data_IF_762311888331
#
_entry.id   IF_762311888331
#
_cell.length_a   1.000
_cell.length_b   1.000
_cell.length_c   1.000
_cell.angle_alpha   90.00
_cell.angle_beta   90.00
_cell.angle_gamma   90.00
#
_symmetry.space_group_name_H-M   'P 1'
#
loop_
_entity.id
_entity.type
_entity.pdbx_description
1 polymer ?
#
# COMPACT_ATOMS: atom_id res chain seq x y z
N UNK A 1 -2.74 -45.86 40.44
CA UNK A 1 -3.47 -46.85 39.74
C UNK A 1 -2.87 -47.69 38.45
N UNK A 2 -2.73 -48.91 38.43
CA UNK A 2 -2.05 -49.68 37.41
C UNK A 2 -3.15 -49.76 36.87
N UNK A 3 -3.22 -50.15 35.42
CA UNK A 3 -3.73 -51.27 35.05
C UNK A 3 -3.99 -50.62 33.08
N UNK A 4 -4.12 -52.01 32.27
CA UNK A 4 -3.08 -51.85 30.86
C UNK A 4 -3.78 -51.83 29.41
N UNK A 5 -3.33 -52.03 28.39
CA UNK A 5 -3.12 -53.05 27.20
C UNK A 5 -4.31 -53.16 26.27
N UNK A 6 -3.79 -53.40 25.01
CA UNK A 6 -3.48 -53.77 24.03
C UNK A 6 -3.41 -53.56 22.56
N UNK A 7 -2.60 -53.28 21.43
CA UNK A 7 -2.60 -54.11 20.58
C UNK A 7 -3.29 -54.26 19.27
N UNK A 8 -2.89 -54.14 17.99
CA UNK A 8 -1.86 -54.50 16.76
C UNK A 8 -2.62 -53.96 15.46
N UNK A 9 -1.85 -53.50 14.55
CA UNK A 9 -1.16 -54.55 13.00
C UNK A 9 -2.38 -54.13 12.54
N UNK A 10 -2.09 -53.72 10.93
CA UNK A 10 -2.10 -54.38 9.58
C UNK A 10 -1.81 -53.32 8.32
N UNK A 11 -0.31 -53.53 8.15
CA UNK A 11 -0.13 -53.53 6.61
C UNK A 11 -0.67 -55.02 5.68
N UNK A 12 -0.65 -54.95 4.44
CA UNK A 12 -0.16 -54.51 3.01
C UNK A 12 -0.90 -54.37 1.54
N UNK A 13 -0.43 -54.52 0.43
CA UNK A 13 1.04 -54.61 0.04
C UNK A 13 1.42 -53.38 -1.30
N UNK A 14 2.36 -53.51 -1.58
CA UNK A 14 3.06 -52.73 -3.35
C UNK A 14 2.34 -53.46 -4.06
N UNK A 15 2.35 -52.26 -5.40
CA UNK A 15 2.39 -52.66 -6.84
C UNK A 15 3.29 -51.99 -7.90
N UNK A 16 4.22 -53.30 -8.70
CA UNK A 16 5.05 -53.17 -9.61
C UNK A 16 4.33 -53.28 -10.31
N UNK A 17 4.47 -52.09 -11.33
CA UNK A 17 4.32 -52.73 -13.09
C UNK A 17 5.71 -51.63 -14.17
N UNK A 18 6.39 -52.61 -14.54
CA UNK A 18 7.15 -52.82 -15.41
C UNK A 18 6.61 -52.58 -16.78
N UNK A 19 7.01 -51.60 -17.71
CA UNK A 19 6.64 -51.54 -19.12
C UNK A 19 8.25 -51.23 -19.62
N UNK A 20 8.87 -52.21 -20.26
CA UNK A 20 9.78 -52.15 -21.16
C UNK A 20 9.14 -51.93 -22.63
N UNK A 21 9.29 -51.29 -23.93
CA UNK A 21 9.13 -51.23 -25.12
C UNK A 21 10.07 -50.98 -25.86
N UNK A 22 11.06 -51.93 -26.49
CA UNK A 22 11.93 -51.74 -27.61
C UNK A 22 11.90 -52.47 -28.69
N UNK A 23 12.23 -51.23 -29.77
CA UNK A 23 12.03 -52.05 -31.21
C UNK A 23 12.62 -50.79 -32.64
N UNK A 24 13.19 -51.46 -33.41
CA UNK A 24 14.36 -50.59 -34.64
C UNK A 24 13.83 -50.29 -36.11
N UNK A 25 14.27 -49.18 -36.46
CA UNK A 25 14.76 -49.96 -37.96
C UNK A 25 14.10 -49.82 -39.02
N UNK A 26 14.47 -49.25 -40.28
CA UNK A 26 14.35 -48.92 -41.43
C UNK A 26 13.10 -48.73 -42.31
N UNK A 27 12.94 -48.24 -43.64
CA UNK A 27 13.89 -48.44 -44.74
C UNK A 27 13.61 -46.92 -45.65
N UNK A 28 14.58 -46.99 -46.51
CA UNK A 28 14.08 -45.96 -47.15
C UNK A 28 13.87 -46.66 -48.64
N UNK A 29 13.12 -46.31 -49.76
CA UNK A 29 12.31 -46.97 -50.75
C UNK A 29 12.30 -45.79 -51.80
N UNK A 30 13.21 -45.31 -53.11
CA UNK A 30 12.79 -44.40 -54.04
C UNK A 30 11.48 -44.99 -55.36
N UNK A 31 10.69 -44.08 -54.98
CA UNK A 31 9.92 -43.87 -56.68
C UNK A 31 10.40 -42.80 -57.50
N UNK A 32 10.71 -42.41 -58.44
CA UNK A 32 10.59 -41.53 -59.49
C UNK A 32 9.37 -41.76 -60.83
N UNK A 33 8.75 -41.15 -60.88
CA UNK A 33 8.37 -40.28 -62.08
C UNK A 33 7.34 -39.59 -62.43
N UNK A 34 7.69 -38.31 -63.26
CA UNK A 34 6.53 -37.81 -63.80
C UNK A 34 5.98 -36.70 -63.10
N UNK A 35 5.41 -35.61 -63.70
CA UNK A 35 5.67 -34.62 -64.85
C UNK A 35 5.75 -33.11 -64.92
N UNK A 36 6.43 -32.59 -65.60
CA UNK A 36 6.96 -31.18 -65.56
C UNK A 36 5.77 -30.14 -66.22
N UNK A 37 4.44 -30.47 -66.00
CA UNK A 37 3.56 -29.70 -66.33
C UNK A 37 2.32 -28.81 -65.25
N UNK A 38 2.94 -28.55 -63.83
CA UNK A 38 2.15 -27.59 -63.27
C UNK A 38 2.96 -26.62 -62.48
N UNK A 39 4.30 -25.86 -62.73
CA UNK A 39 5.10 -25.32 -62.21
C UNK A 39 4.45 -24.12 -62.09
N UNK A 40 3.97 -23.49 -63.59
CA UNK A 40 4.01 -21.86 -63.47
C UNK A 40 2.72 -21.70 -62.89
N UNK A 41 1.38 -22.64 -62.89
CA UNK A 41 0.34 -22.24 -61.73
C UNK A 41 0.72 -22.18 -60.59
N UNK A 42 1.57 -23.01 -59.92
CA UNK A 42 1.39 -23.12 -58.69
C UNK A 42 2.61 -22.27 -58.46
N UNK A 43 3.71 -21.95 -58.71
CA UNK A 43 4.56 -20.54 -57.99
C UNK A 43 3.66 -19.53 -58.30
N UNK A 44 2.74 -18.85 -59.01
CA UNK A 44 1.72 -17.86 -58.74
C UNK A 44 1.13 -17.93 -57.62
N UNK A 45 0.45 -18.68 -57.21
CA UNK A 45 -0.29 -18.77 -55.84
C UNK A 45 0.25 -19.17 -54.98
N UNK A 46 1.79 -19.91 -54.72
CA UNK A 46 3.24 -19.48 -53.53
C UNK A 46 2.94 -18.31 -53.39
N UNK A 47 3.70 -17.39 -54.85
CA UNK A 47 4.10 -16.26 -54.61
C UNK A 47 2.68 -15.35 -53.70
N UNK A 48 1.42 -15.68 -54.31
CA UNK A 48 -0.06 -14.29 -53.24
C UNK A 48 -0.01 -15.33 -52.13
N UNK A 49 0.23 -16.37 -51.74
CA UNK A 49 0.01 -16.77 -50.30
C UNK A 49 1.13 -16.52 -49.03
N UNK A 50 2.64 -16.46 -50.22
CA UNK A 50 4.31 -16.12 -49.50
C UNK A 50 3.29 -14.47 -48.82
N UNK A 51 2.97 -14.10 -49.46
CA UNK A 51 3.05 -12.52 -49.27
C UNK A 51 1.81 -12.27 -47.97
N UNK A 52 0.81 -12.91 -48.18
CA UNK A 52 -0.28 -13.07 -47.54
C UNK A 52 0.26 -13.43 -45.93
N UNK A 53 0.91 -14.51 -45.81
CA UNK A 53 1.57 -15.23 -44.96
C UNK A 53 2.38 -14.59 -43.97
N UNK A 54 3.71 -13.78 -45.04
CA UNK A 54 4.43 -12.82 -44.39
C UNK A 54 3.69 -11.93 -43.36
N UNK A 55 2.79 -11.05 -44.30
CA UNK A 55 1.92 -10.02 -43.98
C UNK A 55 1.58 -10.38 -42.45
N UNK A 56 0.36 -11.58 -42.14
CA UNK A 56 -0.06 -12.45 -41.19
C UNK A 56 0.94 -12.58 -40.29
N UNK A 57 2.06 -12.92 -40.53
CA UNK A 57 3.82 -12.88 -39.61
C UNK A 57 3.65 -11.21 -38.95
N UNK A 58 4.06 -10.43 -39.63
CA UNK A 58 4.60 -8.96 -39.55
C UNK A 58 3.51 -8.49 -38.53
N UNK A 59 2.00 -8.91 -38.55
CA UNK A 59 1.22 -8.65 -37.78
C UNK A 59 0.63 -8.87 -36.36
N UNK A 60 1.46 -9.95 -36.53
CA UNK A 60 1.43 -10.91 -35.33
C UNK A 60 2.49 -10.75 -34.42
N UNK A 61 3.72 -10.14 -34.76
CA UNK A 61 4.40 -9.70 -33.93
C UNK A 61 4.29 -8.30 -33.51
N UNK A 62 2.94 -7.92 -34.28
CA UNK A 62 2.78 -6.32 -34.15
C UNK A 62 2.11 -5.81 -32.56
N UNK A 63 1.38 -7.08 -32.11
CA UNK A 63 0.37 -7.19 -31.29
C UNK A 63 1.47 -7.19 -29.76
N UNK A 64 1.83 -6.33 -29.67
CA UNK A 64 2.86 -6.04 -28.03
C UNK A 64 1.65 -6.02 -26.98
N UNK A 65 2.38 -7.26 -26.05
CA UNK A 65 1.12 -7.11 -25.10
C UNK A 65 0.57 -5.59 -24.42
N UNK A 66 -0.48 -5.48 -24.48
CA UNK A 66 -1.25 -4.23 -23.90
C UNK A 66 -0.80 -4.35 -22.32
N UNK A 67 0.34 -3.28 -22.33
CA UNK A 67 0.70 -3.48 -20.83
C UNK A 67 -0.52 -3.40 -20.06
N UNK A 68 -0.66 -3.69 -19.04
CA UNK A 68 -1.47 -3.78 -17.86
C UNK A 68 -1.61 -2.52 -16.87
N UNK A 69 -0.73 -1.74 -16.88
CA UNK A 69 -0.69 -0.47 -16.72
C UNK A 69 0.16 0.14 -17.35
N UNK A 70 0.12 1.83 -17.17
CA UNK A 70 1.07 2.64 -17.45
C UNK A 70 2.35 2.05 -16.65
N UNK A 71 3.43 2.44 -17.93
CA UNK A 71 4.84 1.91 -17.37
C UNK A 71 4.92 3.57 -16.13
N UNK A 72 5.73 3.27 -15.00
CA UNK A 72 5.95 3.88 -13.84
C UNK A 72 7.20 4.91 -14.47
N UNK A 73 7.36 5.61 -14.13
CA UNK A 73 8.44 6.77 -14.63
C UNK A 73 8.68 7.72 -13.56
N UNK A 74 9.85 7.27 -13.07
CA UNK A 74 10.72 7.89 -12.07
C UNK A 74 10.54 9.45 -11.44
N UNK A 75 9.94 9.97 -10.66
CA UNK A 75 10.02 11.22 -10.42
C UNK A 75 11.47 11.83 -9.82
N UNK A 76 11.62 12.97 -10.75
CA UNK A 76 13.08 13.61 -10.41
C UNK A 76 13.36 13.70 -8.46
N UNK A 77 14.26 13.65 -7.74
CA UNK A 77 14.47 13.40 -6.66
C UNK A 77 14.72 15.39 -6.18
N UNK A 78 14.06 16.01 -5.14
CA UNK A 78 14.40 17.17 -5.01
C UNK A 78 14.38 17.29 -3.09
N UNK A 79 14.34 18.68 -3.04
CA UNK A 79 14.26 18.71 -1.29
C UNK A 79 13.14 19.22 -1.25
N UNK A 80 12.43 18.26 -0.11
CA UNK A 80 11.25 19.09 -0.09
C UNK A 80 10.73 19.98 0.90
N UNK A 81 10.26 21.18 1.15
CA UNK A 81 10.07 22.56 0.95
C UNK A 81 8.75 22.51 2.38
N UNK A 82 8.56 22.90 3.16
CA UNK A 82 7.28 22.85 4.03
C UNK A 82 6.83 24.49 4.04
N UNK A 83 5.32 24.27 3.91
CA UNK A 83 4.62 25.73 3.44
C UNK A 83 3.56 25.53 3.56
N UNK A 84 2.75 26.88 3.01
CA UNK A 84 1.19 26.89 2.67
C UNK A 84 0.34 26.07 1.60
N UNK A 85 0.85 25.97 0.37
CA UNK A 85 0.11 25.06 -0.30
C UNK A 85 0.89 23.80 -0.25
N UNK A 86 0.00 22.93 -1.55
CA UNK A 86 0.43 21.51 -1.08
C UNK A 86 0.90 21.13 -2.83
N UNK A 87 2.39 20.19 -3.00
CA UNK A 87 3.04 19.78 -3.80
C UNK A 87 2.03 18.99 -4.59
N UNK A 88 1.84 18.91 -5.49
CA UNK A 88 1.21 18.15 -6.34
C UNK A 88 1.51 16.36 -6.85
N UNK A 89 0.54 15.71 -6.92
CA UNK A 89 1.17 13.94 -6.45
C UNK A 89 2.34 13.41 -7.80
N UNK A 90 2.49 14.52 -8.98
CA UNK A 90 3.60 14.33 -10.04
C UNK A 90 5.09 14.67 -9.49
N UNK A 91 5.33 15.28 -8.26
CA UNK A 91 6.88 16.32 -7.96
C UNK A 91 7.08 15.31 -6.92
N UNK A 92 5.97 14.63 -6.07
CA UNK A 92 5.91 13.57 -4.40
C UNK A 92 6.66 12.26 -4.94
N UNK A 93 8.25 12.13 -4.83
CA UNK A 93 9.10 11.25 -5.21
C UNK A 93 9.18 9.82 -4.15
N UNK A 94 9.19 8.61 -4.51
CA UNK A 94 8.82 7.75 -3.88
C UNK A 94 8.15 7.07 -3.08
N UNK A 95 6.69 6.59 -3.94
CA UNK A 95 5.62 7.17 -3.59
C UNK A 95 5.07 5.39 -3.62
N UNK A 96 4.54 4.97 -2.80
CA UNK A 96 3.97 3.25 -2.76
C UNK A 96 2.50 3.51 -1.89
N UNK A 97 2.00 2.40 -2.81
CA UNK A 97 0.30 2.02 -2.01
C UNK A 97 0.14 0.92 -2.04
N UNK A 98 -0.89 0.11 -1.06
CA UNK A 98 -1.82 -1.05 -1.39
C UNK A 98 -3.02 -0.72 -1.44
N UNK A 99 -3.94 -1.75 -1.84
CA UNK A 99 -5.30 -1.42 -1.93
C UNK A 99 -5.86 -2.98 -1.25
N UNK A 100 -7.14 -3.05 -0.93
CA UNK A 100 -8.10 -4.70 -0.75
C UNK A 100 -8.97 -4.99 -2.36
N UNK A 101 -8.91 -6.17 -2.94
CA UNK A 101 -7.06 -6.94 -2.92
C UNK A 101 -6.38 -6.36 -3.20
N UNK A 102 -4.61 -6.81 -2.53
CA UNK A 102 -3.69 -6.22 -3.20
C UNK A 102 -3.43 -7.14 -4.43
N UNK A 103 -2.98 -6.34 -5.79
CA UNK A 103 -2.75 -6.52 -6.86
C UNK A 103 -1.19 -6.41 -7.15
N UNK A 104 -0.36 -7.09 -7.98
CA UNK A 104 0.56 -7.56 -8.85
C UNK A 104 0.16 -6.60 -10.09
N UNK A 105 0.29 -5.58 -10.58
CA UNK A 105 0.79 -4.55 -11.78
C UNK A 105 1.46 -5.58 -12.95
N UNK A 106 1.61 -6.53 -12.40
CA UNK A 106 2.00 -7.78 -13.65
C UNK A 106 0.63 -8.73 -14.13
N UNK A 107 0.37 -8.09 -15.51
CA UNK A 107 -0.96 -9.14 -16.10
C UNK A 107 -2.19 -8.16 -16.11
N UNK A 108 -3.06 -8.36 -17.44
CA UNK A 108 -4.14 -7.46 -17.51
C UNK A 108 -5.23 -7.53 -16.58
N UNK A 109 -5.35 -6.44 -15.75
CA UNK A 109 -6.74 -6.06 -14.83
C UNK A 109 -6.06 -6.00 -13.30
N UNK A 110 -4.63 -6.42 -13.26
CA UNK A 110 -4.00 -6.72 -12.20
C UNK A 110 -3.98 -8.51 -11.73
N UNK A 111 -3.04 -8.93 -11.26
CA UNK A 111 -3.59 -9.92 -10.53
C UNK A 111 -3.11 -10.11 -9.15
N UNK A 112 -4.36 -10.57 -8.25
CA UNK A 112 -4.22 -11.11 -6.85
C UNK A 112 -2.61 -11.33 -6.19
N UNK A 113 -2.21 -10.31 -5.62
CA UNK A 113 -1.14 -10.99 -4.74
C UNK A 113 -1.28 -10.58 -3.75
N UNK A 114 -1.78 -10.75 -2.24
CA UNK A 114 -1.62 -10.15 -1.13
C UNK A 114 -0.11 -10.13 -0.73
N UNK A 115 -0.23 -9.12 0.35
CA UNK A 115 1.18 -7.89 0.68
C UNK A 115 2.33 -7.44 -0.79
N UNK A 116 1.53 -7.38 -1.82
CA UNK A 116 2.06 -6.51 -2.32
C UNK A 116 1.83 -5.12 -2.50
N UNK A 117 3.12 -4.61 -2.86
CA UNK A 117 3.41 -3.35 -2.51
C UNK A 117 3.30 -2.38 -4.08
N UNK A 118 2.31 -1.25 -4.61
CA UNK A 118 2.35 -0.64 -5.85
C UNK A 118 3.35 0.66 -5.88
N UNK A 119 4.46 0.68 -6.22
CA UNK A 119 5.00 1.94 -6.76
C UNK A 119 4.07 2.56 -7.58
N UNK A 120 4.20 4.09 -7.36
CA UNK A 120 3.63 5.16 -8.61
C UNK A 120 3.69 6.25 -8.41
N UNK A 121 4.04 7.10 -9.76
CA UNK A 121 4.46 7.87 -10.15
C UNK A 121 4.18 9.57 -10.02
N UNK A 122 2.50 9.41 -9.97
CA UNK A 122 1.78 10.34 -9.77
C UNK A 122 1.09 11.37 -10.74
N UNK A 123 1.67 10.15 -12.27
CA UNK A 123 1.13 10.73 -13.54
C UNK A 123 0.13 9.29 -13.95
N UNK A 124 0.02 8.63 -13.02
CA UNK A 124 -0.68 7.35 -13.69
C UNK A 124 0.08 6.20 -13.84
N UNK A 125 1.46 6.29 -14.01
CA UNK A 125 2.23 5.26 -14.24
C UNK A 125 2.72 4.60 -12.78
N UNK A 126 2.69 3.38 -12.87
CA UNK A 126 2.67 2.18 -11.80
C UNK A 126 3.75 1.12 -11.98
N UNK A 127 4.25 -0.08 -11.02
CA UNK A 127 4.82 -1.00 -11.28
C UNK A 127 5.37 -1.19 -10.02
N UNK A 128 5.02 -3.19 -9.96
CA UNK A 128 5.13 -3.73 -8.29
C UNK A 128 6.66 -3.19 -7.58
N UNK A 129 6.29 -3.31 -6.54
CA UNK A 129 7.48 -2.28 -5.28
C UNK A 129 7.91 -3.30 -4.63
N UNK A 130 7.93 -3.68 -3.18
CA UNK A 130 8.21 -4.60 -2.82
C UNK A 130 6.88 -5.49 -2.06
N UNK A 131 7.41 -6.80 -1.76
CA UNK A 131 6.35 -7.76 -1.46
C UNK A 131 6.49 -8.06 -0.08
N UNK A 132 5.62 -8.70 1.03
CA UNK A 132 5.43 -8.89 1.80
C UNK A 132 5.62 -10.41 2.31
N UNK A 133 5.05 -11.10 1.11
CA UNK A 133 4.56 -12.61 0.87
C UNK A 133 6.11 -13.29 1.64
N UNK A 134 5.46 -14.30 2.68
CA UNK A 134 6.71 -15.19 3.32
C UNK A 134 7.04 -14.36 4.31
N UNK A 135 7.35 -13.00 4.72
CA UNK A 135 7.87 -12.86 5.34
C UNK A 135 7.81 -12.96 7.21
N UNK A 136 6.40 -13.31 6.91
CA UNK A 136 6.22 -13.55 8.07
C UNK A 136 6.08 -15.60 8.89
N UNK A 137 6.43 -16.06 9.55
CA UNK A 137 5.86 -17.65 10.17
C UNK A 137 4.87 -18.38 9.78
N UNK A 138 3.91 -17.26 9.37
CA UNK A 138 2.49 -17.84 9.89
C UNK A 138 2.03 -17.25 8.87
N UNK A 139 1.38 -17.24 7.46
CA UNK A 139 0.37 -16.78 6.43
C UNK A 139 -1.24 -17.28 7.11
N UNK A 140 -1.98 -16.20 6.99
CA UNK A 140 -3.28 -16.28 7.23
C UNK A 140 -4.17 -16.14 5.73
N UNK A 141 -5.72 -16.49 5.95
CA UNK A 141 -6.21 -16.27 4.31
C UNK A 141 -6.66 -14.70 4.05
N UNK A 142 -6.46 -13.44 5.55
CA UNK A 142 -6.95 -12.49 5.26
C UNK A 142 -5.18 -11.67 5.45
N UNK A 143 -4.31 -12.18 4.36
CA UNK A 143 -3.05 -11.37 4.37
C UNK A 143 -3.11 -10.48 3.47
N UNK A 144 -3.92 -9.55 3.34
CA UNK A 144 -4.51 -8.04 2.63
C UNK A 144 -3.34 -6.96 3.11
N UNK A 145 -2.29 -6.65 3.21
CA UNK A 145 -1.87 -5.30 3.49
C UNK A 145 -2.65 -3.84 4.12
N UNK A 146 -2.91 -3.66 5.28
CA UNK A 146 -3.61 -2.52 5.56
C UNK A 146 -3.34 -1.16 6.24
N UNK A 147 -1.89 -1.43 6.17
CA UNK A 147 -1.24 -0.37 6.60
C UNK A 147 0.04 0.00 6.00
N UNK A 148 0.92 1.15 5.45
CA UNK A 148 2.05 1.07 5.62
C UNK A 148 2.70 2.34 5.93
N UNK A 149 4.20 1.74 6.38
CA UNK A 149 5.30 3.26 6.84
C UNK A 149 6.22 2.78 6.68
N UNK A 150 7.50 3.38 6.34
CA UNK A 150 8.84 3.94 6.90
C UNK A 150 8.72 3.90 8.24
N UNK A 151 9.86 3.49 9.13
CA UNK A 151 10.36 3.25 10.83
C UNK A 151 10.67 4.98 10.56
N UNK A 152 11.00 5.77 9.83
CA UNK A 152 11.31 7.53 9.65
C UNK A 152 10.43 8.07 9.05
N UNK A 153 9.62 8.12 9.16
CA UNK A 153 8.64 9.33 8.22
C UNK A 153 8.93 10.55 8.10
N UNK A 154 9.38 11.11 7.31
CA UNK A 154 10.06 12.26 6.76
C UNK A 154 9.26 13.49 7.34
N UNK A 155 8.47 13.71 7.64
CA UNK A 155 7.12 14.63 7.99
C UNK A 155 5.95 14.10 9.52
N UNK A 156 6.53 13.14 9.95
CA UNK A 156 5.90 13.09 11.16
C UNK A 156 5.55 14.17 12.39
N UNK A 157 6.72 14.35 12.35
CA UNK A 157 6.70 15.52 13.52
C UNK A 157 6.19 16.73 12.72
N UNK A 158 6.61 16.85 11.40
CA UNK A 158 6.17 18.28 11.15
C UNK A 158 4.42 18.08 11.13
N UNK A 159 3.84 17.02 10.79
CA UNK A 159 2.14 16.99 11.11
C UNK A 159 1.70 17.04 11.87
N UNK A 160 2.88 16.78 13.54
CA UNK A 160 2.14 16.51 15.02
C UNK A 160 2.40 18.58 15.11
N UNK A 161 3.19 19.15 14.55
CA UNK A 161 3.51 20.25 14.44
C UNK A 161 2.54 21.59 13.65
N UNK A 162 1.49 20.66 12.87
CA UNK A 162 0.59 21.11 11.77
C UNK A 162 1.59 21.94 11.14
N UNK A 163 2.63 21.42 10.47
CA UNK A 163 3.14 22.08 9.62
C UNK A 163 3.26 21.00 8.36
N UNK A 164 3.24 20.16 7.96
CA UNK A 164 2.85 19.58 6.91
C UNK A 164 1.47 19.17 6.54
N UNK A 165 1.14 19.07 5.64
CA UNK A 165 -0.13 18.36 5.29
C UNK A 165 -0.49 17.11 4.99
N UNK A 166 -1.30 16.57 6.01
CA UNK A 166 -2.20 15.10 6.37
C UNK A 166 -2.50 14.56 5.04
N UNK A 167 -2.00 13.65 3.86
CA UNK A 167 -2.87 13.24 3.19
C UNK A 167 -3.26 11.56 4.08
N UNK A 168 -4.92 11.73 3.36
CA UNK A 168 -5.18 10.02 3.67
C UNK A 168 -5.90 9.62 2.40
N UNK A 169 -6.39 8.49 2.77
CA UNK A 169 -7.43 7.95 1.97
C UNK A 169 -8.57 7.24 2.68
N UNK A 170 -9.60 7.02 2.53
CA UNK A 170 -10.98 6.59 3.42
C UNK A 170 -11.14 4.91 2.91
N UNK A 171 -11.92 4.06 3.43
CA UNK A 171 -12.23 2.70 3.34
C UNK A 171 -13.55 2.94 2.35
N UNK A 172 -13.42 1.67 1.80
CA UNK A 172 -14.37 1.76 0.51
C UNK A 172 -16.12 1.02 1.56
N UNK A 173 -15.64 0.64 2.37
CA UNK A 173 -16.91 -0.10 3.22
C UNK A 173 -16.72 1.35 4.31
N UNK A 174 -17.86 1.17 4.91
CA UNK A 174 -18.55 2.12 6.07
C UNK A 174 -19.20 1.56 6.64
N UNK A 175 -19.78 1.63 8.10
CA UNK A 175 -20.80 1.23 8.85
C UNK A 175 -21.96 2.86 8.51
N UNK A 176 -23.43 2.84 8.57
CA UNK A 176 -23.92 3.97 8.15
C UNK A 176 -25.31 3.68 9.25
N UNK A 177 -25.68 4.21 9.98
CA UNK A 177 -26.94 4.03 10.66
C UNK A 177 -28.10 4.89 10.21
N UNK A 178 -29.63 4.16 9.53
CA UNK A 178 -30.33 4.18 8.31
C UNK A 178 -31.38 4.07 9.14
N UNK A 179 -32.62 4.86 9.45
CA UNK A 179 -33.40 4.42 10.87
C UNK A 179 -32.87 3.74 12.29
N UNK A 180 -32.03 3.88 12.20
CA UNK A 180 -31.46 3.42 13.65
C UNK A 180 -30.86 1.78 13.60
N UNK A 181 -30.86 1.74 12.46
CA UNK A 181 -29.73 -0.09 12.05
C UNK A 181 -28.62 0.09 11.23
N UNK A 182 -27.76 -0.38 11.80
CA UNK A 182 -26.54 -0.14 11.13
C UNK A 182 -26.80 -0.99 10.27
N UNK A 183 -26.39 -0.15 9.07
CA UNK A 183 -26.13 -0.96 7.42
C UNK A 183 -24.92 -0.77 7.00
N UNK A 184 -24.03 -1.85 6.26
CA UNK A 184 -22.59 -1.77 5.59
C UNK A 184 -23.09 -0.88 4.21
N UNK A 185 -22.39 -0.03 3.87
CA UNK A 185 -22.25 0.84 3.07
C UNK A 185 -21.30 0.96 2.51
N UNK A 186 -21.28 0.76 0.54
CA UNK A 186 -20.54 0.66 -0.04
C UNK A 186 -20.18 2.60 -0.33
N UNK A 187 -18.77 3.02 0.02
CA UNK A 187 -17.99 4.04 -0.63
C UNK A 187 -17.83 3.85 -2.14
N UNK A 188 -18.12 4.78 -2.90
CA UNK A 188 -17.69 4.81 -4.79
C UNK A 188 -15.70 4.90 -4.37
N UNK A 189 -15.33 4.16 -5.10
CA UNK A 189 -13.78 4.43 -5.47
C UNK A 189 -13.71 5.63 -6.04
N UNK A 190 -13.71 6.29 -6.61
CA UNK A 190 -14.03 7.96 -7.32
C UNK A 190 -15.06 8.82 -6.53
N UNK A 191 -14.55 10.36 -6.18
CA UNK A 191 -15.11 11.11 -5.45
C UNK A 191 -16.03 11.55 -6.81
N UNK A 192 -16.56 13.26 -6.66
CA UNK A 192 -16.75 13.92 -5.25
C UNK A 192 -17.28 12.96 -4.01
N UNK A 193 -17.12 13.21 -2.91
CA UNK A 193 -17.44 12.49 -1.47
C UNK A 193 -18.21 14.29 -0.59
N UNK A 194 -19.13 14.59 -0.70
CA UNK A 194 -19.41 15.75 0.23
C UNK A 194 -19.10 15.25 1.66
N UNK A 195 -18.41 16.29 2.12
CA UNK A 195 -18.30 16.14 4.00
C UNK A 195 -19.21 17.11 4.52
N UNK A 196 -19.61 16.83 5.92
CA UNK A 196 -20.70 17.78 6.63
C UNK A 196 -20.35 19.02 6.64
N UNK A 197 -19.16 19.55 6.65
CA UNK A 197 -18.94 21.14 6.59
C UNK A 197 -18.34 21.54 5.38
N UNK A 198 -19.08 21.08 4.25
CA UNK A 198 -19.23 21.21 2.51
C UNK A 198 -18.09 21.37 2.19
N UNK A 199 -16.76 20.31 2.47
CA UNK A 199 -15.83 20.18 2.08
C UNK A 199 -15.81 19.07 1.16
N UNK A 200 -15.29 18.98 -0.06
CA UNK A 200 -14.85 17.92 -0.99
C UNK A 200 -14.12 17.15 -0.92
N UNK A 201 -14.03 15.40 -0.97
CA UNK A 201 -12.87 14.53 -0.69
C UNK A 201 -12.61 13.66 -2.11
N UNK A 202 -12.05 12.88 -2.14
CA UNK A 202 -12.27 11.62 -3.38
C UNK A 202 -12.88 10.56 -2.50
N UNK A 203 -12.86 9.62 -3.62
CA UNK A 203 -13.73 8.52 -2.96
C UNK A 203 -12.56 7.45 -2.72
N UNK A 204 -12.74 6.50 -2.36
CA UNK A 204 -11.67 5.65 -1.26
C UNK A 204 -10.64 4.70 -2.44
N UNK A 205 -10.77 5.22 -3.79
CA UNK A 205 -9.48 4.74 -4.65
C UNK A 205 -8.52 6.16 -4.79
N UNK A 206 -8.98 7.36 -4.00
CA UNK A 206 -8.57 8.38 -3.92
C UNK A 206 -7.90 9.21 -3.09
N UNK A 207 -6.87 10.18 -3.08
CA UNK A 207 -5.98 10.20 -1.93
C UNK A 207 -6.32 11.97 -1.70
N UNK A 208 -6.63 12.34 -0.70
CA UNK A 208 -7.19 13.25 -0.13
C UNK A 208 -6.30 14.37 0.95
N UNK A 209 -6.21 15.37 0.91
CA UNK A 209 -5.19 16.10 2.22
C UNK A 209 -6.65 17.25 3.06
N UNK A 210 -6.03 16.76 4.43
CA UNK A 210 -6.41 18.03 5.56
C UNK A 210 -4.74 19.21 5.18
N UNK A 211 -5.87 20.26 5.01
CA UNK A 211 -4.80 21.40 5.09
C UNK A 211 -4.23 21.68 6.62
N UNK A 212 -2.54 21.24 6.87
CA UNK A 212 -1.82 21.88 8.06
C UNK A 212 -2.30 23.60 8.22
N UNK A 213 -2.73 23.85 8.84
CA UNK A 213 -2.90 25.62 9.25
C UNK A 213 -1.65 26.44 9.12
N UNK A 214 -0.90 25.86 8.97
CA UNK A 214 0.38 26.52 8.73
C UNK A 214 0.78 27.74 9.26
N UNK A 215 0.72 28.17 10.67
CA UNK A 215 1.20 29.52 11.65
C UNK A 215 -0.23 30.64 11.22
N UNK A 216 -1.34 29.65 10.10
CA UNK A 216 -2.67 30.65 10.07
C UNK A 216 -2.74 31.12 8.81
N UNK A 217 -1.76 30.27 7.84
CA UNK A 217 -1.97 30.79 6.38
C UNK A 217 -3.02 30.41 5.48
N UNK A 218 -3.33 28.86 6.08
CA UNK A 218 -4.63 28.16 5.95
C UNK A 218 -5.89 28.15 6.81
N UNK A 219 -7.11 28.80 6.60
CA UNK A 219 -8.53 28.05 7.12
C UNK A 219 -7.93 26.99 7.91
N UNK A 220 -8.62 26.62 9.14
CA UNK A 220 -9.11 24.80 9.91
C UNK A 220 -9.55 23.95 9.51
N UNK A 221 -9.73 22.79 9.15
CA UNK A 221 -10.76 21.68 8.59
C UNK A 221 -10.84 22.08 7.36
N UNK A 222 -9.39 22.05 6.65
CA UNK A 222 -9.90 22.27 5.01
C UNK A 222 -9.70 20.95 4.01
N UNK A 223 -10.41 20.08 4.14
CA UNK A 223 -10.23 18.97 3.04
C UNK A 223 -10.28 19.02 1.79
N UNK A 224 -9.23 18.44 0.96
CA UNK A 224 -9.75 18.34 -0.89
C UNK A 224 -9.03 17.36 -1.24
N UNK A 225 -9.24 16.92 -2.41
CA UNK A 225 -9.19 15.93 -2.80
C UNK A 225 -7.40 16.14 -3.65
N UNK A 226 -6.34 15.22 -3.28
CA UNK A 226 -5.29 15.48 -3.97
C UNK A 226 -4.51 14.60 -5.20
N UNK A 227 -5.30 13.42 -5.42
CA UNK A 227 -4.17 12.34 -6.19
C UNK A 227 -6.05 11.88 -6.74
N UNK A 228 -6.20 11.93 -7.81
CA UNK A 228 -7.15 11.06 -8.72
C UNK A 228 -6.68 9.12 -8.79
N UNK A 229 -7.35 8.77 -8.97
CA UNK A 229 -7.54 7.19 -9.06
C UNK A 229 -6.44 7.49 -10.36
N UNK A 230 -6.81 7.64 -11.59
CA UNK A 230 -5.70 8.05 -12.81
C UNK A 230 -4.38 8.24 -12.80
N UNK A 231 -4.14 9.65 -11.33
CA UNK A 231 -3.02 9.75 -11.13
C UNK A 231 -2.30 8.72 -9.94
N UNK A 232 -2.52 8.29 -9.16
CA UNK A 232 -2.32 6.93 -8.56
C UNK A 232 -2.18 5.45 -9.51
N UNK A 233 -3.15 5.03 -10.51
CA UNK A 233 -2.64 4.38 -11.29
C UNK A 233 -4.08 4.37 -12.15
N UNK A 234 -3.13 4.74 -13.76
CA UNK A 234 -3.94 4.48 -14.99
C UNK A 234 -4.69 3.56 -15.37
N UNK A 235 -4.38 2.27 -14.90
CA UNK A 235 -4.99 0.86 -14.99
C UNK A 235 -4.21 -0.61 -14.87
N UNK A 236 -4.88 -1.01 -13.86
CA UNK A 236 -6.31 -0.92 -13.43
C UNK A 236 -6.48 0.36 -12.69
N UNK A 237 -7.68 1.05 -12.87
CA UNK A 237 -7.41 1.90 -11.85
C UNK A 237 -7.87 1.17 -9.87
N UNK A 238 -7.40 1.62 -9.21
CA UNK A 238 -7.48 1.25 -7.79
C UNK A 238 -8.79 1.43 -7.01
N UNK A 239 -9.16 0.59 -6.73
CA UNK A 239 -10.96 0.08 -5.92
C UNK A 239 -10.82 1.03 -4.49
N UNK A 240 -9.69 0.84 -3.98
CA UNK A 240 -8.96 1.86 -1.98
C UNK A 240 -7.66 1.62 -2.63
N UNK A 241 -7.19 2.67 -1.28
CA UNK A 241 -6.15 2.62 -0.71
C UNK A 241 -6.29 2.49 0.37
N UNK A 242 -5.07 1.32 0.55
CA UNK A 242 -5.69 0.75 2.21
C UNK A 242 -4.46 0.81 2.87
N UNK A 243 -2.98 1.36 2.23
CA UNK A 243 -2.03 1.57 2.40
C UNK A 243 -0.99 2.66 1.68
N UNK A 244 0.19 3.75 2.27
CA UNK A 244 0.67 4.67 1.85
C UNK A 244 1.98 5.23 2.58
N UNK A 245 2.78 5.20 1.38
CA UNK A 245 4.11 5.29 1.58
C UNK A 245 4.43 6.52 0.96
N UNK A 246 4.81 8.14 1.37
CA UNK A 246 5.24 9.32 0.16
C UNK A 246 7.01 9.39 0.72
N UNK A 247 7.69 9.87 -0.13
CA UNK A 247 9.06 9.93 0.23
C UNK A 247 10.39 8.81 0.16
N UNK A 248 10.12 8.10 -0.42
CA UNK A 248 11.24 7.03 -0.32
C UNK A 248 12.20 7.37 -1.14
N UNK A 249 12.83 6.34 -1.68
CA UNK A 249 13.70 6.46 -2.85
C UNK A 249 13.50 6.23 -4.19
N UNK A 250 13.78 6.60 -4.85
CA UNK A 250 14.00 6.18 -6.97
C UNK A 250 14.78 5.40 -7.47
N UNK A 251 14.34 4.92 -8.20
CA UNK A 251 12.74 4.46 -8.73
C UNK A 251 11.78 3.86 -7.72
N UNK A 252 10.66 3.69 -6.62
CA UNK A 252 10.17 3.32 -5.98
C UNK A 252 10.56 1.60 -6.09
N UNK A 253 10.34 1.40 -6.74
CA UNK A 253 10.99 -0.04 -6.74
C UNK A 253 11.44 -0.35 -5.88
N UNK A 254 12.57 0.40 -5.40
CA UNK A 254 13.53 0.54 -3.77
C UNK A 254 13.03 0.80 -2.98
N UNK A 255 11.78 0.69 -2.91
CA UNK A 255 10.80 0.83 -1.48
C UNK A 255 11.23 0.81 -0.51
N UNK A 256 11.53 2.21 0.77
CA UNK A 256 11.60 1.44 1.94
C UNK A 256 10.52 1.43 3.12
N UNK A 257 9.41 1.34 2.34
CA UNK A 257 8.58 0.85 3.10
C UNK A 257 9.01 -0.39 4.33
N UNK A 258 8.95 -0.31 5.51
CA UNK A 258 9.25 -1.56 6.27
C UNK A 258 8.53 -1.57 7.69
N UNK A 259 7.38 -1.39 7.82
CA UNK A 259 6.42 -1.17 8.62
C UNK A 259 5.02 -1.43 8.09
N UNK A 260 4.30 -2.50 8.75
CA UNK A 260 2.92 -2.96 7.72
C UNK A 260 1.97 -3.42 9.12
N UNK A 261 0.83 -3.07 8.40
CA UNK A 261 -0.33 -3.66 9.24
C UNK A 261 -1.12 -4.67 8.46
N UNK A 262 -1.84 -5.81 8.71
CA UNK A 262 -2.81 -6.55 7.95
C UNK A 262 -4.23 -6.49 8.46
N UNK A 263 -4.89 -6.59 6.92
CA UNK A 263 -6.62 -6.40 7.38
C UNK A 263 -7.90 -7.02 8.48
N UNK A 264 -6.79 -8.00 9.02
CA UNK A 264 -7.70 -8.53 10.68
C UNK A 264 -6.37 -9.28 11.62
N UNK A 265 -6.10 -7.50 12.12
CA UNK A 265 -4.72 -7.69 12.97
C UNK A 265 -5.19 -8.72 14.15
N UNK A 266 -5.99 -8.83 14.56
CA UNK A 266 -6.57 -9.68 15.82
C UNK A 266 -6.13 -11.17 15.27
N UNK A 267 -6.08 -11.61 13.96
CA UNK A 267 -5.73 -13.05 13.80
C UNK A 267 -4.38 -12.86 13.01
N UNK A 268 -3.41 -12.12 13.34
CA UNK A 268 -2.27 -12.30 13.04
C UNK A 268 -1.27 -12.61 14.31
N UNK A 269 -1.09 -13.87 14.73
CA UNK A 269 -0.23 -14.65 15.39
C UNK A 269 1.39 -14.60 14.46
N UNK A 270 2.17 -14.09 15.74
CA UNK A 270 3.25 -14.68 15.42
C UNK A 270 3.65 -16.13 16.75
N UNK A 271 4.44 -17.24 16.26
CA UNK A 271 4.91 -18.43 16.98
C UNK A 271 6.09 -17.33 18.23
N UNK A 272 6.88 -16.49 17.84
CA UNK A 272 7.19 -15.43 18.95
C UNK A 272 6.57 -15.47 20.42
N UNK A 273 4.82 -14.91 19.95
CA UNK A 273 4.33 -14.27 20.83
C UNK A 273 2.94 -15.03 20.73
N UNK A 274 3.35 -16.30 21.35
CA UNK A 274 1.97 -17.61 21.27
C UNK A 274 0.61 -16.40 22.14
N UNK A 275 0.50 -15.65 23.14
CA UNK A 275 -0.61 -15.02 23.51
C UNK A 275 -0.76 -13.40 22.66
N UNK A 276 -0.57 -12.81 22.22
CA UNK A 276 -0.73 -11.97 21.10
C UNK A 276 -0.83 -11.37 20.04
N UNK A 277 -2.08 -10.83 19.35
CA UNK A 277 -1.40 -10.92 18.16
C UNK A 277 -0.62 -9.16 17.40
N UNK A 278 -0.56 -9.51 16.31
CA UNK A 278 0.46 -8.60 16.04
C UNK A 278 -0.27 -6.94 15.20
N UNK A 279 -0.10 -5.94 15.39
CA UNK A 279 -1.02 -5.21 14.57
C UNK A 279 0.35 -4.39 13.93
N UNK A 280 1.36 -4.39 13.86
CA UNK A 280 2.06 -3.97 13.36
C UNK A 280 3.50 -4.51 13.13
N UNK A 281 3.64 -5.14 12.17
CA UNK A 281 4.97 -5.71 11.51
C UNK A 281 6.08 -5.22 10.96
N UNK A 282 7.68 -5.34 11.17
CA UNK A 282 8.38 -5.25 10.64
C UNK A 282 8.44 -6.20 9.12
N UNK A 283 9.13 -4.66 7.99
CA UNK A 283 9.13 -5.55 6.55
C UNK A 283 10.20 -7.07 6.70
N UNK A 284 10.98 -7.13 7.98
CA UNK A 284 11.53 -8.39 8.19
C UNK A 284 10.76 -9.63 8.53
N UNK A 285 8.97 -9.41 8.86
CA UNK A 285 8.24 -10.24 9.27
C UNK A 285 8.07 -10.77 10.60
N UNK A 286 8.95 -9.31 11.64
CA UNK A 286 9.02 -9.56 13.05
C UNK A 286 7.77 -9.07 13.68
N UNK A 287 7.65 -9.04 14.89
CA UNK A 287 6.71 -8.23 15.70
C UNK A 287 7.22 -6.82 16.02
N UNK A 288 6.71 -5.84 15.39
CA UNK A 288 6.62 -4.29 16.13
C UNK A 288 6.18 -4.00 16.90
N UNK A 289 4.61 -3.77 16.93
CA UNK A 289 3.57 -3.64 17.87
C UNK A 289 2.53 -4.86 18.00
N UNK A 290 2.76 -5.11 19.10
CA UNK A 290 1.54 -6.10 19.53
C UNK A 290 0.01 -5.43 19.50
N UNK A 291 -0.57 -6.57 19.29
CA UNK A 291 -2.48 -5.73 19.30
C UNK A 291 -3.07 -5.34 20.50
N UNK A 292 -2.69 -6.15 21.63
CA UNK A 292 -2.72 -5.62 23.34
C UNK A 292 -1.98 -4.21 23.17
N UNK A 293 -1.43 -3.79 22.71
CA UNK A 293 -1.13 -2.46 23.06
C UNK A 293 -1.95 -1.29 22.53
N UNK A 294 -2.36 -1.32 20.72
CA UNK A 294 -3.27 -0.93 20.66
C UNK A 294 -4.64 -0.90 21.01
N UNK A 295 -5.31 -2.07 21.78
CA UNK A 295 -5.94 -1.96 21.93
C UNK A 295 -6.04 -1.12 23.20
N UNK A 296 -5.30 -1.63 24.27
CA UNK A 296 -5.35 -0.79 25.42
C UNK A 296 -5.19 0.89 25.73
N UNK A 297 -3.99 1.20 24.42
CA UNK A 297 -4.37 3.11 23.83
C UNK A 297 -5.70 3.18 23.39
N UNK A 298 -6.00 2.48 22.39
CA UNK A 298 -7.83 3.36 22.09
C UNK A 298 -8.26 3.20 22.91
N UNK A 299 -8.80 2.12 23.47
CA UNK A 299 -9.41 2.16 24.68
C UNK A 299 -9.42 2.88 25.32
N UNK A 300 -8.23 3.42 26.14
CA UNK A 300 -7.92 4.91 26.93
C UNK A 300 -8.58 6.13 26.38
N UNK A 301 -8.58 6.00 25.24
CA UNK A 301 -8.88 7.62 24.41
C UNK A 301 -10.38 7.34 24.55
N UNK A 302 -11.17 6.33 24.21
CA UNK A 302 -12.59 6.20 23.73
C UNK A 302 -13.57 6.45 24.40
N UNK A 303 -14.84 6.67 24.48
CA UNK A 303 -15.74 7.30 25.20
C UNK A 303 -16.14 5.74 26.11
N UNK A 304 -16.09 5.31 27.22
CA UNK A 304 -16.88 4.28 27.97
C UNK A 304 -18.12 3.73 27.34
N UNK A 305 -17.92 2.36 27.19
CA UNK A 305 -19.32 1.84 26.54
C UNK A 305 -20.50 1.71 27.08
N UNK A 306 -21.61 2.19 26.92
CA UNK A 306 -22.59 2.06 27.64
C UNK A 306 -23.43 0.32 28.08
N UNK A 307 -22.47 0.06 26.87
CA UNK A 307 -22.92 -1.74 27.09
C UNK A 307 -21.45 -2.68 27.89
N UNK A 308 -20.50 -2.00 28.18
CA UNK A 308 -19.04 -2.67 28.65
C UNK A 308 -17.74 -2.27 27.87
N UNK A 309 -16.54 -3.19 27.94
CA UNK A 309 -15.56 -2.61 27.11
C UNK A 309 -15.42 -2.92 25.31
N UNK A 310 -15.07 -1.89 24.55
CA UNK A 310 -15.13 -2.10 23.23
C UNK A 310 -14.33 -4.11 22.96
N UNK A 311 -15.15 -4.63 22.38
CA UNK A 311 -14.29 -5.90 21.86
C UNK A 311 -13.31 -6.08 21.18
N UNK A 312 -11.93 -6.59 21.83
CA UNK A 312 -10.21 -7.09 21.39
C UNK A 312 -10.55 -6.79 19.69
N UNK A 313 -11.70 -7.34 19.73
CA UNK A 313 -11.76 -8.21 18.53
C UNK A 313 -12.03 -7.14 17.26
N UNK A 314 -12.40 -6.25 17.96
CA UNK A 314 -12.91 -5.23 16.78
C UNK A 314 -11.92 -4.04 16.51
N UNK A 315 -10.77 -3.89 17.19
CA UNK A 315 -10.09 -3.30 16.72
C UNK A 315 -9.11 -3.54 15.41
N UNK A 316 -9.12 -2.76 14.59
CA UNK A 316 -8.05 -3.33 13.47
C UNK A 316 -6.98 -1.85 12.92
N UNK A 317 -6.29 -1.80 12.73
CA UNK A 317 -5.54 -0.84 12.60
C UNK A 317 -5.16 -0.66 10.89
N UNK A 318 -5.56 0.29 10.61
CA UNK A 318 -6.02 0.95 9.32
C UNK A 318 -5.35 1.75 8.38
N UNK A 319 -4.40 2.66 8.97
CA UNK A 319 -3.80 3.53 8.64
C UNK A 319 -2.34 3.86 10.03
N UNK A 320 -1.13 4.04 9.14
CA UNK A 320 -0.16 3.84 9.74
C UNK A 320 0.88 5.73 9.34
N UNK A 321 1.26 5.92 10.24
CA UNK A 321 2.98 6.60 10.11
C UNK A 321 3.79 6.49 10.94
N UNK A 322 5.20 6.21 11.45
CA UNK A 322 6.43 5.36 12.57
C UNK A 322 7.03 6.94 12.43
N UNK A 323 7.76 7.08 13.60
CA UNK A 323 8.75 7.62 14.13
C UNK A 323 9.40 6.97 15.27
N UNK A 324 10.37 5.97 14.35
CA UNK A 324 11.58 5.43 15.09
C UNK A 324 12.75 5.66 15.03
N UNK A 325 13.36 6.11 16.18
CA UNK A 325 14.57 6.71 16.41
C UNK A 325 15.78 6.42 17.32
N UNK A 326 14.81 5.42 18.11
CA UNK A 326 15.44 5.22 19.48
C UNK A 326 15.91 3.61 19.29
N UNK A 327 16.93 2.80 20.01
CA UNK A 327 17.07 1.30 19.89
C UNK A 327 17.10 0.48 18.43
N UNK A 328 16.48 -0.46 18.47
CA UNK A 328 17.06 -1.25 16.53
C UNK A 328 15.34 -0.48 15.89
N UNK A 329 15.48 -0.46 14.47
CA UNK A 329 14.33 -0.45 13.46
C UNK A 329 13.62 -1.12 13.69
N UNK A 330 13.30 -2.10 14.40
CA UNK A 330 13.13 -3.57 14.37
C UNK A 330 12.06 -3.64 15.89
N UNK A 331 12.24 -2.66 16.81
CA UNK A 331 11.76 -2.73 18.28
C UNK A 331 11.34 -1.18 19.09
N UNK A 332 9.93 -1.57 19.03
CA UNK A 332 9.14 -0.14 19.29
C UNK A 332 9.05 0.35 20.95
N UNK A 333 10.45 1.09 20.89
CA UNK A 333 11.34 1.00 21.84
C UNK A 333 11.06 2.85 22.55
N UNK A 334 11.87 2.95 24.08
CA UNK A 334 11.66 3.74 24.86
C UNK A 334 13.23 4.28 24.56
N UNK A 335 13.81 5.98 24.98
CA UNK A 335 15.33 6.18 24.93
C UNK A 335 15.71 5.68 26.13
N UNK A 336 16.25 4.64 26.07
CA UNK A 336 17.37 3.97 27.39
C UNK A 336 18.03 4.52 28.32
N UNK A 337 18.41 6.01 27.75
CA UNK A 337 18.73 7.14 28.21
C UNK A 337 18.11 8.17 29.29
N UNK A 338 16.44 7.60 29.08
CA UNK A 338 15.65 8.60 29.67
C UNK A 338 15.22 9.75 29.00
N UNK A 339 16.10 10.37 28.55
CA UNK A 339 15.79 11.85 27.51
C UNK A 339 14.40 12.37 27.23
N UNK A 340 13.22 11.19 27.47
CA UNK A 340 12.18 11.37 27.10
C UNK A 340 11.74 11.37 25.83
N UNK A 341 12.46 11.12 24.85
CA UNK A 341 12.51 10.89 23.51
C UNK A 341 11.81 9.62 23.51
N UNK A 342 11.24 9.22 22.72
CA UNK A 342 10.27 8.01 22.56
C UNK A 342 10.08 7.25 20.97
N UNK A 343 9.94 6.16 20.69
CA UNK A 343 9.22 5.89 19.54
C UNK A 343 8.03 6.39 19.13
N UNK A 344 7.36 6.85 18.25
CA UNK A 344 6.32 6.98 18.30
C UNK A 344 5.33 6.45 16.79
N UNK A 345 4.00 6.24 16.97
CA UNK A 345 3.39 5.80 15.66
C UNK A 345 1.97 7.04 15.62
N UNK A 346 1.68 7.12 14.74
CA UNK A 346 0.47 7.88 14.28
C UNK A 346 -0.50 6.85 13.43
N UNK A 347 -1.82 6.44 14.11
CA UNK A 347 -2.58 5.78 13.07
C UNK A 347 -4.24 6.18 13.28
N UNK A 348 -5.09 5.33 12.29
CA UNK A 348 -6.34 5.12 12.67
C UNK A 348 -6.41 3.76 12.79
N UNK A 349 -7.87 3.54 13.57
CA UNK A 349 -8.47 1.94 13.79
C UNK A 349 -9.81 1.87 12.50
N UNK A 350 -10.12 0.80 11.96
CA UNK A 350 -11.26 0.43 11.65
C UNK A 350 -12.34 0.87 12.64
N UNK A 351 -13.74 1.09 11.71
CA UNK A 351 -15.09 2.05 12.24
C UNK A 351 -15.09 0.85 13.55
N UNK A 352 -15.58 1.36 14.49
CA UNK A 352 -16.32 0.14 15.53
C UNK A 352 -18.05 0.70 15.92
N UNK A 353 -19.05 0.09 15.30
CA UNK A 353 -20.22 0.40 15.57
C UNK A 353 -20.33 0.03 16.64
N UNK A 354 -21.55 0.95 17.23
CA UNK A 354 -22.31 0.87 18.46
C UNK A 354 -23.45 -0.30 17.97
N UNK A 355 -24.04 -1.18 18.90
CA UNK A 355 -25.02 -2.32 18.59
C UNK A 355 -26.63 -1.28 19.19
N UNK A 356 -26.44 -0.23 19.74
CA UNK A 356 -27.68 0.66 20.10
C UNK A 356 -28.04 2.12 19.47
N UNK A 357 -26.90 1.86 18.12
CA UNK A 357 -26.87 3.25 17.19
C UNK A 357 -26.01 4.08 17.72
N UNK A 358 -24.97 4.56 16.30
CA UNK A 358 -23.84 5.13 16.57
C UNK A 358 -22.41 5.07 16.82
N UNK A 359 -21.36 5.25 16.66
CA UNK A 359 -19.78 4.50 17.12
C UNK A 359 -19.06 4.31 18.54
N UNK A 360 -18.15 3.48 18.49
CA UNK A 360 -17.42 3.84 19.74
C UNK A 360 -16.55 4.33 19.17
N UNK A 361 -15.46 4.11 17.73
CA UNK A 361 -14.48 4.34 16.65
C UNK A 361 -15.41 4.87 15.69
N UNK A 362 -15.17 6.18 14.93
CA UNK A 362 -16.07 6.20 13.76
C UNK A 362 -15.21 6.06 13.10
N UNK A 363 -13.62 5.51 13.31
CA UNK A 363 -12.67 5.24 12.11
C UNK A 363 -12.19 6.26 11.62
N UNK A 364 -12.31 7.17 11.64
CA UNK A 364 -11.83 8.88 11.51
C UNK A 364 -10.99 9.42 12.46
N UNK A 365 -10.68 8.38 13.18
CA UNK A 365 -10.00 9.11 14.73
C UNK A 365 -8.60 8.79 14.51
N UNK A 366 -7.91 9.78 14.54
CA UNK A 366 -6.47 10.03 14.70
C UNK A 366 -5.64 9.41 16.01
N UNK A 367 -4.97 8.18 16.09
CA UNK A 367 -4.19 8.35 17.59
C UNK A 367 -2.65 8.14 17.47
N UNK A 368 -2.40 9.54 18.13
CA UNK A 368 -0.48 9.07 18.75
C UNK A 368 -0.32 8.71 19.49
N UNK A 369 0.57 7.16 19.62
CA UNK A 369 0.70 6.60 20.39
C UNK A 369 2.38 6.73 20.87
N UNK A 370 3.09 6.79 21.89
CA UNK A 370 4.12 6.80 21.94
C UNK A 370 4.54 5.46 22.90
N UNK A 371 6.61 4.99 22.98
CA UNK A 371 6.89 4.01 23.11
C UNK A 371 6.20 4.02 25.02
N UNK A 372 6.09 4.89 25.12
CA UNK A 372 5.99 5.39 26.89
C UNK A 372 4.31 4.86 27.46
N UNK A 373 3.82 4.63 26.21
CA UNK A 373 2.21 4.32 26.42
C UNK A 373 1.56 5.07 26.61
N UNK A 374 1.95 6.57 26.76
CA UNK A 374 0.82 7.73 26.76
C UNK A 374 -0.04 7.57 25.16
N UNK A 375 -0.91 8.20 25.25
CA UNK A 375 -1.99 8.30 23.73
C UNK A 375 -2.64 9.29 24.00
N UNK A 376 -2.56 10.48 22.55
CA UNK A 376 -3.69 11.22 22.23
C UNK A 376 -4.14 10.92 21.00
N UNK A 377 -5.13 11.93 20.90
CA UNK A 377 -5.93 12.21 19.24
C UNK A 377 -4.85 13.29 19.19
N UNK A 378 -4.96 13.03 17.39
CA UNK A 378 -3.90 14.61 17.11
C UNK A 378 -4.80 15.26 16.85
N UNK A 379 -3.70 16.79 16.74
CA UNK A 379 -3.95 17.75 16.90
C UNK A 379 -3.52 18.21 15.41
N UNK A 380 -4.12 18.69 14.84
CA UNK A 380 -3.81 18.67 12.76
C UNK A 380 -5.19 19.34 12.40
N UNK A 381 -4.44 20.40 11.53
CA UNK A 381 -5.57 21.54 10.59
C UNK A 381 -6.39 22.06 11.19
N UNK A 382 -5.64 22.54 12.79
CA UNK A 382 -6.88 24.01 13.45
C UNK A 382 -7.52 22.52 14.18
N UNK A 383 -7.92 21.73 14.52
CA UNK A 383 -8.26 21.04 15.31
C UNK A 383 -7.98 19.46 15.73
N UNK A 384 -8.88 19.00 16.69
CA UNK A 384 -8.54 17.54 16.84
C UNK A 384 -9.29 16.02 16.05
N UNK A 385 -8.57 15.50 15.79
CA UNK A 385 -8.61 13.91 14.88
C UNK A 385 -9.39 13.28 16.17
N UNK A 386 -10.85 13.58 16.92
CA UNK A 386 -11.05 12.63 17.91
C UNK A 386 -12.63 12.60 17.10
N UNK A 387 -13.60 11.68 18.03
CA UNK A 387 -14.80 11.39 17.93
C UNK A 387 -15.95 12.74 17.62
N UNK A 388 -15.49 13.70 18.31
CA UNK A 388 -16.25 14.47 17.99
C UNK A 388 -16.36 14.97 16.64
N UNK A 389 -14.91 15.69 16.62
CA UNK A 389 -14.82 16.37 14.92
C UNK A 389 -15.52 15.11 13.89
N UNK A 390 -14.64 13.87 13.79
CA UNK A 390 -15.14 12.81 12.99
C UNK A 390 -17.14 12.94 13.07
N UNK A 391 -17.53 12.94 13.68
CA UNK A 391 -19.12 13.73 13.70
C UNK A 391 -19.96 14.25 12.94
N UNK A 392 -18.85 15.99 13.38
CA UNK A 392 -18.92 17.04 12.53
C UNK A 392 -18.79 17.29 11.27
N UNK A 393 -17.73 16.85 10.69
CA UNK A 393 -17.08 16.82 9.85
C UNK A 393 -17.23 15.85 8.93
N UNK A 394 -16.71 14.71 8.98
CA UNK A 394 -16.66 13.17 8.05
C UNK A 394 -18.02 12.69 7.94
N UNK A 395 -19.05 13.04 8.43
CA UNK A 395 -20.47 12.47 8.50
C UNK A 395 -20.83 12.90 6.90
N UNK A 396 -21.00 12.16 6.03
CA UNK A 396 -21.44 11.77 4.39
C UNK A 396 -22.92 11.52 4.42
N UNK A 397 -23.89 11.44 5.66
CA UNK A 397 -25.10 11.08 5.66
C UNK A 397 -25.56 12.00 5.40
N UNK A 398 -27.14 12.11 4.80
CA UNK A 398 -28.36 12.68 4.91
C UNK A 398 -28.87 12.79 6.47
N UNK A 399 -29.86 13.88 6.23
CA UNK A 399 -30.49 14.51 7.71
C UNK A 399 -31.03 13.48 8.80
N UNK A 400 -31.31 11.99 8.25
CA UNK A 400 -32.01 10.84 8.91
C UNK A 400 -30.55 9.62 8.88
N UNK A 401 -29.36 10.40 8.18
CA UNK A 401 -28.74 9.60 8.23
C UNK A 401 -27.73 9.80 9.29
N UNK A 402 -26.82 8.75 10.01
CA UNK A 402 -25.51 8.98 10.58
C UNK A 402 -24.12 7.98 9.31
N UNK A 403 -23.34 8.29 8.74
CA UNK A 403 -22.59 7.98 8.26
C UNK A 403 -21.58 8.74 8.02
N UNK A 404 -20.47 8.16 9.35
CA UNK A 404 -19.10 8.47 8.80
C UNK A 404 -18.24 7.68 8.34
N UNK A 405 -17.17 8.34 7.31
CA UNK A 405 -15.90 7.88 6.65
C UNK A 405 -15.03 6.70 7.43
N UNK A 406 -14.47 5.87 7.14
CA UNK A 406 -13.22 5.44 7.58
C UNK A 406 -11.83 6.27 7.27
N UNK A 407 -10.80 6.09 8.13
CA UNK A 407 -9.53 6.70 7.28
C UNK A 407 -8.45 5.46 7.57
N UNK A 408 -8.49 5.41 5.78
CA UNK A 408 -7.54 3.66 5.74
C UNK A 408 -6.47 3.73 5.09
N UNK A 409 -5.41 4.96 5.24
CA UNK A 409 -4.23 5.58 4.71
C UNK A 409 -4.14 6.65 5.68
N UNK A 410 -3.02 7.03 5.56
CA UNK A 410 -2.17 8.56 6.25
C UNK A 410 -0.50 8.39 5.57
N UNK A 411 -0.51 9.82 4.75
CA UNK A 411 1.22 9.72 4.96
C UNK A 411 1.12 11.88 4.98
N UNK A 412 2.24 12.47 4.80
CA UNK A 412 2.44 13.35 5.07
C UNK A 412 2.92 14.34 3.49
N UNK A 413 2.15 15.02 3.17
CA UNK A 413 3.25 16.08 1.97
C UNK A 413 3.53 17.69 2.14
N UNK A 414 4.51 18.01 1.68
CA UNK A 414 4.75 19.61 1.64
C UNK A 414 4.23 20.56 1.07
N UNK A 415 4.82 21.67 0.47
CA UNK A 415 4.30 22.90 -0.08
C UNK A 415 5.17 22.52 -1.59
N UNK A 416 6.06 22.07 -1.60
CA UNK A 416 6.79 21.92 -3.00
C UNK A 416 8.29 20.90 -2.75
N UNK A 417 8.73 20.52 -4.00
CA UNK A 417 9.95 19.84 -3.66
C UNK A 417 10.75 20.42 -4.59
N UNK A 418 11.98 20.87 -4.19
CA UNK A 418 13.29 22.18 -4.96
C UNK A 418 13.88 21.23 -5.59
N UNK A 419 14.06 20.98 -7.18
CA UNK A 419 14.87 19.71 -7.20
C UNK A 419 16.36 20.17 -7.33
N UNK A 420 17.23 18.95 -7.10
CA UNK A 420 18.32 19.35 -6.64
C UNK A 420 19.16 19.86 -7.89
N UNK A 421 19.62 20.89 -7.35
CA UNK A 421 20.32 21.52 -8.73
C UNK A 421 21.38 20.53 -9.36
N UNK A 422 21.54 20.03 -10.44
CA UNK A 422 21.84 19.37 -11.00
C UNK A 422 23.50 20.37 -11.58
N UNK A 423 23.76 21.22 -10.92
CA UNK A 423 25.10 21.73 -10.60
C UNK A 423 26.10 20.96 -9.66
N UNK A 424 25.32 20.07 -8.85
CA UNK A 424 26.16 18.84 -7.88
C UNK A 424 27.26 18.14 -8.32
N UNK A 425 26.38 17.71 -9.57
CA UNK A 425 26.58 16.56 -10.66
C UNK A 425 27.13 17.41 -11.74
N UNK A 426 26.84 18.37 -12.47
CA UNK A 426 27.93 19.38 -13.31
C UNK A 426 29.26 19.66 -12.27
N UNK A 427 29.07 19.99 -11.00
CA UNK A 427 30.40 20.39 -10.39
C UNK A 427 31.78 19.21 -10.36
N UNK A 428 31.08 17.80 -9.82
CA UNK A 428 31.73 16.74 -9.91
C UNK A 428 32.03 16.40 -11.21
N UNK A 429 31.47 16.30 -11.81
CA UNK A 429 31.72 15.96 -13.55
C UNK A 429 33.17 16.38 -14.23
N UNK A 430 32.56 17.96 -13.29
CA UNK A 430 33.71 19.34 -14.19
C UNK A 430 35.18 19.12 -13.19
N UNK A 431 34.75 18.82 -11.71
CA UNK A 431 35.85 18.42 -11.36
C UNK A 431 36.50 17.20 -11.64
N UNK A 432 35.93 15.55 -12.01
CA UNK A 432 36.54 15.03 -13.05
C UNK A 432 37.27 15.05 -14.32
N UNK A 433 36.65 15.54 -14.90
CA UNK A 433 37.25 16.36 -16.29
C UNK A 433 38.57 17.16 -15.87
N UNK A 434 38.54 18.09 -14.82
CA UNK A 434 39.71 18.88 -14.86
C UNK A 434 41.01 17.84 -13.97
N UNK A 435 40.92 16.60 -13.19
CA UNK A 435 41.67 16.36 -12.46
C UNK A 435 42.21 15.06 -13.78
N UNK A 436 41.01 14.46 -14.90
CA UNK A 436 42.15 13.59 -16.14
C UNK A 436 42.98 14.74 -17.05
N UNK A 437 42.45 16.00 -17.28
CA UNK A 437 43.15 16.86 -17.56
C UNK A 437 44.44 17.47 -16.87
N UNK A 438 44.35 17.63 -15.59
CA UNK A 438 45.86 17.56 -15.09
C UNK A 438 46.67 16.41 -15.31
N UNK A 439 45.87 15.16 -15.32
CA UNK A 439 46.71 13.70 -15.16
C UNK A 439 47.48 13.51 -16.81
N UNK A 440 46.59 14.43 -17.72
CA UNK A 440 47.43 14.26 -18.96
C UNK A 440 48.69 14.50 -19.39
N UNK A 441 48.63 16.21 -18.83
CA UNK A 441 49.93 16.89 -18.88
C UNK A 441 51.20 16.88 -17.96
N UNK A 442 50.95 15.59 -17.28
CA UNK A 442 52.19 14.72 -16.59
C UNK A 442 52.91 13.74 -16.97
N UNK A 443 52.32 13.16 -18.40
CA UNK A 443 52.59 12.44 -18.68
C UNK A 443 53.44 12.65 -20.52
N UNK A 444 53.09 13.61 -20.89
CA UNK A 444 53.92 14.48 -21.97
C UNK A 444 55.19 15.48 -21.24
#
# INVERSE_FOLDING_TARGET
MRGPVRQSRQAPPARTETIAGRGPNHRFERVRLGETFHKERFMSRIRKTSVFVLAVAFASFGCGSAFATLPYNPVPFGSPVLGPNVAPPSIVFGKEYSHDPDLSTVGLGGVPDPEQIVAWDGSGGSGDGLDFSGTRPLFTVDSQSDALANHGDAFFTSVLQDMAHLVFSVDNLYTAYVGGQAVLTNLPSAGPVLLANGNTIGGAGELSVELAVYGGANPPSVQKLWATQAQINGSPLPRDIDGLELWGPEPGFNADTNKYSLDVDMLSYNIAVPNDAVSVWNGSGSPYILHSMIVNAVTSLLPASPTGEVPFDLINLDALMVQDFYGTPDSFDRDPSGSGAVDQILFSIRQVPNGVGGYYATGSELFLLDAAGNVSFLFHGGHLWDHVYALANFNVGGPDQLAVIDVNAIEAVVDRVIPEPTTGLLLTAGLLLLGLARGRRRNE
#
